data_IF_454339481954
#
_entry.id   IF_454339481954
#
_cell.length_a   1.000
_cell.length_b   1.000
_cell.length_c   1.000
_cell.angle_alpha   90.00
_cell.angle_beta   90.00
_cell.angle_gamma   90.00
#
_symmetry.space_group_name_H-M   'P 1'
#
loop_
_entity.id
_entity.type
_entity.pdbx_description
1 polymer ?
#
# COMPACT_ATOMS: atom_id res chain seq x y z
N UNK A 1 21.05 -2.65 6.09
CA UNK A 1 20.45 -4.37 5.29
C UNK A 1 20.01 -3.55 3.77
N UNK A 2 20.01 -4.39 3.03
CA UNK A 2 19.83 -4.41 1.32
C UNK A 2 18.71 -3.78 0.87
N UNK A 3 17.56 -4.31 1.41
CA UNK A 3 16.41 -3.40 1.08
C UNK A 3 16.11 -2.48 0.97
N UNK A 4 16.13 -1.69 2.45
CA UNK A 4 15.81 -0.17 2.58
C UNK A 4 16.64 1.15 1.61
N UNK A 5 18.01 0.44 1.77
CA UNK A 5 18.79 0.91 1.02
C UNK A 5 18.89 0.96 -0.95
N UNK A 6 18.25 0.00 -1.14
CA UNK A 6 18.05 -0.42 -2.47
C UNK A 6 16.83 0.79 -3.37
N UNK A 7 15.81 0.74 -1.75
CA UNK A 7 14.69 1.63 -2.16
C UNK A 7 15.18 2.95 -2.07
N UNK A 8 16.41 3.67 -1.56
CA UNK A 8 16.84 5.29 -1.84
C UNK A 8 17.42 5.62 -2.08
N UNK A 9 18.37 4.32 -2.73
CA UNK A 9 19.41 4.35 -3.95
C UNK A 9 18.05 4.29 -5.48
N UNK A 10 17.55 3.59 -5.25
CA UNK A 10 16.14 3.81 -6.51
C UNK A 10 15.67 5.31 -6.71
N UNK A 11 15.32 5.63 -5.40
CA UNK A 11 14.55 7.30 -5.09
C UNK A 11 15.77 8.24 -6.04
N UNK A 12 16.97 8.46 -5.29
CA UNK A 12 18.13 8.95 -5.95
C UNK A 12 18.01 9.17 -7.51
N UNK A 13 18.03 7.60 -8.05
CA UNK A 13 17.78 7.36 -9.70
C UNK A 13 16.67 8.11 -10.45
N UNK A 14 15.44 7.77 -9.90
CA UNK A 14 14.39 8.23 -10.40
C UNK A 14 14.02 9.65 -10.20
N UNK A 15 15.17 10.55 -9.23
CA UNK A 15 15.42 12.12 -9.39
C UNK A 15 16.67 12.19 -10.60
N UNK A 16 17.19 11.70 -10.96
CA UNK A 16 18.32 12.02 -11.77
C UNK A 16 17.36 12.18 -13.40
N UNK A 17 16.34 10.88 -13.29
CA UNK A 17 15.48 11.07 -14.75
C UNK A 17 14.48 11.23 -14.84
N UNK A 18 13.80 11.98 -13.80
CA UNK A 18 12.70 13.15 -13.91
C UNK A 18 11.56 11.98 -13.40
N UNK A 19 11.54 10.61 -13.65
CA UNK A 19 10.49 9.67 -14.01
C UNK A 19 9.88 9.41 -12.64
N UNK A 20 8.52 10.07 -12.97
CA UNK A 20 7.33 10.20 -12.11
C UNK A 20 7.00 8.76 -11.93
N UNK A 21 6.83 7.82 -12.71
CA UNK A 21 6.61 6.30 -12.66
C UNK A 21 7.66 5.40 -11.76
N UNK A 22 8.95 5.76 -12.11
CA UNK A 22 10.10 5.40 -11.16
C UNK A 22 10.02 5.93 -9.80
N UNK A 23 9.13 6.79 -9.65
CA UNK A 23 8.74 7.73 -8.01
C UNK A 23 7.67 6.66 -7.25
N UNK A 24 6.89 6.52 -8.30
CA UNK A 24 6.02 5.85 -7.82
C UNK A 24 6.09 4.29 -7.21
N UNK A 25 7.33 3.44 -7.79
CA UNK A 25 7.41 2.03 -7.98
C UNK A 25 8.11 2.44 -6.60
N UNK A 26 9.33 3.20 -6.69
CA UNK A 26 9.93 3.26 -5.38
C UNK A 26 9.56 3.78 -4.13
N UNK A 27 8.26 4.73 -4.18
CA UNK A 27 7.55 4.72 -3.24
C UNK A 27 6.34 3.72 -2.93
N UNK A 28 5.79 3.09 -3.68
CA UNK A 28 5.20 1.49 -3.62
C UNK A 28 6.08 0.38 -2.49
N UNK A 29 7.53 0.25 -2.83
CA UNK A 29 8.68 -0.50 -2.26
C UNK A 29 8.82 0.03 -1.15
N UNK A 30 8.88 1.45 -0.55
CA UNK A 30 8.72 1.60 0.80
C UNK A 30 7.51 1.43 1.81
N UNK A 31 6.54 1.62 0.90
CA UNK A 31 5.05 1.32 1.45
C UNK A 31 5.01 -0.16 2.36
N UNK A 32 5.27 -1.26 0.88
CA UNK A 32 5.76 -2.92 1.25
C UNK A 32 6.36 -3.13 2.49
N UNK A 33 7.66 -2.38 2.50
CA UNK A 33 8.99 -2.47 3.13
C UNK A 33 9.01 -2.54 4.52
N UNK A 34 7.84 -1.22 4.72
CA UNK A 34 7.63 -0.89 6.63
C UNK A 34 6.49 -2.08 6.83
N UNK A 35 5.57 -2.77 6.12
CA UNK A 35 4.46 -3.69 6.03
C UNK A 35 5.20 -4.96 6.24
N UNK A 36 6.62 -5.14 5.51
CA UNK A 36 7.32 -6.46 5.74
C UNK A 36 7.10 -7.04 7.13
N UNK A 37 7.19 -8.35 7.70
CA UNK A 37 6.69 -9.32 8.80
C UNK A 37 8.35 -9.75 8.81
N UNK A 38 9.50 -9.23 7.77
CA UNK A 38 10.60 -9.43 8.69
C UNK A 38 11.08 -8.16 9.56
N UNK A 39 10.47 -7.20 9.47
CA UNK A 39 10.46 -5.71 10.27
C UNK A 39 9.92 -6.20 11.44
N UNK A 40 8.27 -6.90 11.72
CA UNK A 40 8.14 -7.42 13.04
C UNK A 40 8.69 -8.57 13.61
N UNK A 41 9.62 -9.61 12.99
CA UNK A 41 10.74 -10.38 13.53
C UNK A 41 12.20 -10.28 13.39
N UNK A 42 13.15 -11.02 12.38
CA UNK A 42 14.31 -10.67 12.89
C UNK A 42 14.97 -9.44 12.93
N UNK A 43 14.24 -8.44 12.18
CA UNK A 43 15.13 -6.99 12.15
C UNK A 43 14.61 -5.96 13.29
N UNK A 44 13.63 -6.53 13.69
CA UNK A 44 12.34 -5.80 14.87
C UNK A 44 14.03 -4.86 15.85
N UNK A 45 14.95 -5.55 16.48
CA UNK A 45 15.83 -4.57 17.06
C UNK A 45 16.50 -3.68 16.65
N UNK A 46 17.10 -3.98 14.72
CA UNK A 46 17.86 -3.10 14.56
C UNK A 46 17.02 -1.80 13.63
N UNK A 47 15.91 -2.18 13.76
CA UNK A 47 15.09 -0.43 13.30
C UNK A 47 14.49 0.03 14.69
N UNK A 48 14.36 -0.82 15.77
CA UNK A 48 13.98 -0.30 16.96
C UNK A 48 15.33 0.74 17.41
N UNK A 49 15.98 -0.19 17.18
CA UNK A 49 18.02 0.54 18.13
C UNK A 49 17.81 2.19 16.81
N UNK A 50 18.00 1.48 15.94
CA UNK A 50 18.85 2.33 14.87
C UNK A 50 18.21 3.31 13.96
N UNK A 51 16.91 3.04 13.74
CA UNK A 51 16.16 3.43 13.28
C UNK A 51 16.10 3.35 11.96
N UNK A 52 15.23 3.93 10.65
CA UNK A 52 14.91 3.78 9.43
C UNK A 52 15.95 4.74 8.62
N UNK A 53 16.36 4.35 7.27
CA UNK A 53 16.87 5.21 6.62
C UNK A 53 16.18 6.50 6.53
N UNK A 54 15.02 6.42 6.39
CA UNK A 54 13.85 7.71 6.32
C UNK A 54 13.89 8.28 7.58
N UNK A 55 14.51 8.78 8.41
CA UNK A 55 14.75 9.60 9.50
C UNK A 55 13.61 10.35 10.06
N UNK A 56 12.17 10.22 9.01
CA UNK A 56 10.52 10.67 9.74
C UNK A 56 9.67 9.41 9.84
N UNK A 57 10.34 8.44 9.66
CA UNK A 57 9.76 7.07 10.31
C UNK A 57 10.22 6.23 11.39
N UNK A 58 9.41 5.78 12.30
CA UNK A 58 10.08 4.98 13.82
C UNK A 58 9.45 3.94 13.90
N UNK A 59 9.47 3.14 14.31
CA UNK A 59 9.50 1.67 14.46
C UNK A 59 7.93 1.41 14.85
N UNK A 60 7.53 2.68 15.69
CA UNK A 60 6.29 2.17 15.98
C UNK A 60 5.11 2.80 15.04
N UNK A 61 5.68 3.91 14.44
CA UNK A 61 4.42 4.59 13.65
C UNK A 61 4.80 3.96 12.26
N UNK A 62 5.44 2.96 11.80
CA UNK A 62 5.93 2.38 10.67
C UNK A 62 4.52 1.94 10.11
N UNK A 63 3.46 2.16 10.21
CA UNK A 63 2.20 1.06 9.10
C UNK A 63 1.70 2.67 8.89
N UNK A 64 1.61 3.95 9.69
CA UNK A 64 1.53 4.98 9.45
C UNK A 64 2.22 5.40 8.11
N UNK A 65 3.69 5.22 8.19
CA UNK A 65 4.70 5.30 7.31
C UNK A 65 4.52 4.81 6.27
N UNK A 66 4.32 3.85 6.27
CA UNK A 66 3.78 2.87 4.95
C UNK A 66 2.55 3.39 4.05
N UNK A 67 1.37 3.59 4.61
CA UNK A 67 0.72 4.99 4.33
C UNK A 67 0.49 6.05 3.33
N UNK A 68 1.55 6.93 4.51
CA UNK A 68 2.25 7.96 3.08
C UNK A 68 2.50 7.56 1.98
N UNK A 69 3.78 6.97 2.20
CA UNK A 69 4.61 6.19 1.00
C UNK A 69 3.52 5.43 -0.60
N UNK A 70 2.37 4.65 0.38
CA UNK A 70 1.43 4.62 -0.65
C UNK A 70 0.66 5.62 -1.34
N UNK A 71 0.22 6.32 -0.31
CA UNK A 71 -0.33 7.95 -1.10
C UNK A 71 0.26 8.39 -2.02
N UNK A 72 1.53 8.72 -1.65
CA UNK A 72 2.61 9.08 -2.64
C UNK A 72 2.66 9.03 -4.39
N UNK A 73 2.67 7.11 -4.11
CA UNK A 73 2.46 6.12 -5.33
C UNK A 73 1.38 6.23 -5.75
N UNK A 74 0.48 6.30 -5.11
CA UNK A 74 -1.03 6.55 -5.47
C UNK A 74 -1.34 7.14 -6.45
N UNK A 75 -1.15 8.68 -5.81
CA UNK A 75 -1.43 9.59 -6.45
C UNK A 75 -0.77 10.06 -8.10
N UNK A 76 0.36 9.96 -8.36
CA UNK A 76 1.40 9.41 -9.39
C UNK A 76 0.69 8.45 -9.83
N UNK A 77 0.08 7.16 -10.09
CA UNK A 77 -0.44 6.25 -11.00
C UNK A 77 -1.72 6.10 -11.23
N UNK A 78 -2.73 7.20 -10.02
CA UNK A 78 -3.79 7.53 -10.55
C UNK A 78 -3.92 8.95 -11.44
N UNK A 79 -2.91 9.89 -11.48
CA UNK A 79 -2.72 10.46 -12.65
C UNK A 79 -2.03 10.22 -13.93
N UNK A 80 -1.38 9.03 -13.74
CA UNK A 80 -1.31 7.86 -14.60
C UNK A 80 -2.18 7.38 -15.83
N UNK A 81 -3.50 6.84 -15.15
CA UNK A 81 -4.34 6.21 -16.15
C UNK A 81 -4.16 4.63 -15.52
N UNK A 82 -3.52 4.16 -14.49
CA UNK A 82 -3.19 3.13 -14.29
C UNK A 82 -3.47 2.42 -12.77
N UNK A 83 -5.24 2.18 -13.14
CA UNK A 83 -6.31 2.06 -12.02
C UNK A 83 -5.83 0.47 -11.50
N UNK A 84 -5.46 -0.07 -12.21
CA UNK A 84 -5.25 -1.56 -12.09
C UNK A 84 -3.64 -1.34 -11.07
N UNK A 85 -2.82 -0.81 -10.98
CA UNK A 85 -1.89 -0.41 -9.70
C UNK A 85 -2.91 0.18 -8.19
N UNK A 86 -3.64 1.07 -8.99
CA UNK A 86 -3.90 2.12 -7.74
C UNK A 86 -5.06 1.22 -6.91
N UNK A 87 -5.40 -0.09 -7.32
CA UNK A 87 -6.63 -0.75 -6.89
C UNK A 87 -5.75 -1.53 -5.88
N UNK A 88 -4.65 -2.09 -6.10
CA UNK A 88 -3.24 -2.87 -4.87
C UNK A 88 -2.95 -1.69 -4.28
N UNK A 89 -2.28 -0.75 -4.27
CA UNK A 89 -2.42 0.13 -3.62
C UNK A 89 -3.10 0.42 -2.44
N UNK A 90 -4.62 0.76 -2.84
CA UNK A 90 -5.50 0.84 -2.08
C UNK A 90 -5.91 -0.08 -0.99
N UNK A 91 -5.78 -1.38 -1.54
CA UNK A 91 -5.83 -2.51 -0.77
C UNK A 91 -4.50 -3.16 0.25
N UNK A 92 -3.40 -2.52 -0.07
CA UNK A 92 -1.83 -2.62 0.74
C UNK A 92 -2.55 -1.09 2.17
N UNK A 93 -2.88 0.26 1.71
CA UNK A 93 -3.44 1.06 2.63
C UNK A 93 -4.20 0.07 3.37
N UNK A 94 -5.33 -0.61 3.43
CA UNK A 94 -6.34 -0.99 4.08
C UNK A 94 -5.38 -2.03 5.03
N UNK A 95 -4.80 -2.54 4.33
CA UNK A 95 -3.97 -3.38 5.57
C UNK A 95 -3.17 -2.96 6.50
N UNK A 96 -2.42 -1.58 5.77
CA UNK A 96 -1.65 -0.95 6.84
C UNK A 96 -2.31 -0.49 7.62
N UNK A 97 -3.11 0.47 7.54
CA UNK A 97 -4.08 0.65 7.92
C UNK A 97 -4.80 -0.26 9.46
N UNK A 98 -5.39 -1.29 9.20
CA UNK A 98 -5.62 -2.38 10.27
C UNK A 98 -3.78 -2.66 11.27
N UNK A 99 -3.00 -2.98 10.54
CA UNK A 99 -1.74 -3.04 11.14
C UNK A 99 -1.45 -1.42 12.12
N UNK A 100 -1.98 -0.89 11.81
CA UNK A 100 -2.01 0.46 12.73
C UNK A 100 -3.33 0.28 13.66
N UNK A 101 -3.62 -0.41 13.73
CA UNK A 101 -5.70 -0.07 14.37
C UNK A 101 -6.39 0.54 14.49
N UNK A 102 -6.14 1.53 13.04
CA UNK A 102 -6.83 2.55 12.61
C UNK A 102 -8.15 2.04 11.66
N UNK A 103 -9.24 1.32 12.21
CA UNK A 103 -10.32 1.26 11.48
C UNK A 103 -11.13 1.91 10.93
N UNK A 104 -11.25 3.01 10.82
CA UNK A 104 -12.02 4.20 9.91
C UNK A 104 -10.86 4.32 8.60
N UNK A 105 -9.95 4.16 9.08
CA UNK A 105 -8.62 4.41 7.49
C UNK A 105 -8.89 3.12 6.72
N UNK A 106 -8.58 2.28 7.38
CA UNK A 106 -8.66 0.86 6.47
C UNK A 106 -10.25 0.35 5.80
N UNK A 107 -11.28 0.72 6.51
CA UNK A 107 -12.69 0.81 5.66
C UNK A 107 -12.72 1.90 4.75
N UNK A 108 -11.92 2.84 4.99
CA UNK A 108 -12.25 4.21 3.85
C UNK A 108 -10.88 3.39 2.41
N UNK A 109 -10.22 2.92 2.84
CA UNK A 109 -8.91 2.21 2.19
C UNK A 109 -9.50 1.04 1.18
N UNK A 110 -10.73 0.29 1.98
CA UNK A 110 -11.12 -0.91 1.29
C UNK A 110 -12.04 -0.21 0.24
N UNK A 111 -13.21 0.98 0.59
CA UNK A 111 -13.47 1.35 -0.61
C UNK A 111 -12.92 2.10 -1.59
N UNK A 112 -12.04 2.52 -1.25
CA UNK A 112 -10.94 3.12 -2.27
C UNK A 112 -10.33 2.16 -3.14
N UNK A 113 -10.42 1.10 -2.98
CA UNK A 113 -9.98 -0.20 -3.62
C UNK A 113 -11.06 -0.54 -4.45
N UNK A 114 -11.87 -0.71 -3.88
CA UNK A 114 -13.04 -1.14 -4.82
C UNK A 114 -13.59 0.03 -6.03
N UNK A 115 -13.43 1.20 -5.82
CA UNK A 115 -13.93 2.76 -6.41
C UNK A 115 -12.52 2.55 -7.10
N UNK A 116 -11.33 1.98 -7.65
CA UNK A 116 -10.60 2.03 -8.14
C UNK A 116 -10.14 0.61 -9.17
N UNK A 117 -11.09 -0.41 -8.71
CA UNK A 117 -11.04 -1.51 -9.51
C UNK A 117 -11.99 -1.52 -10.59
N UNK A 118 -13.42 -0.66 -10.34
CA UNK A 118 -14.44 -0.23 -11.06
C UNK A 118 -13.72 0.84 -11.69
N UNK A 119 -13.07 1.85 -11.57
CA UNK A 119 -12.30 2.46 -12.30
C UNK A 119 -11.85 1.60 -13.39
N UNK A 120 -11.01 0.89 -13.63
CA UNK A 120 -10.06 0.21 -14.34
C UNK A 120 -10.63 -0.77 -14.92
N UNK A 121 -12.02 -1.39 -14.87
CA UNK A 121 -12.90 -1.60 -15.79
C UNK A 121 -13.55 -1.12 -16.66
N UNK A 122 -13.67 0.65 -16.36
CA UNK A 122 -14.45 1.19 -16.68
C UNK A 122 -13.38 1.52 -17.93
N UNK A 123 -11.93 2.20 -17.76
CA UNK A 123 -11.02 2.46 -19.10
C UNK A 123 -10.62 1.42 -19.45
N UNK A 124 -10.44 -0.11 -19.24
CA UNK A 124 -9.97 -1.30 -19.82
C UNK A 124 -11.20 -2.15 -19.71
N UNK A 125 -12.51 -2.29 -20.58
CA UNK A 125 -13.42 -3.18 -20.51
C UNK A 125 -12.75 -4.42 -20.85
N UNK A 126 -13.04 -5.44 -19.85
CA UNK A 126 -12.62 -6.83 -19.71
C UNK A 126 -10.91 -7.43 -19.27
N UNK A 127 -10.38 -6.29 -18.21
CA UNK A 127 -9.70 -5.82 -17.15
C UNK A 127 -9.42 -7.10 -15.88
N UNK A 128 -9.17 -8.41 -15.99
CA UNK A 128 -9.74 -9.27 -14.64
C UNK A 128 -8.45 -8.82 -13.68
N UNK A 129 -9.41 -8.91 -12.40
CA UNK A 129 -8.52 -8.77 -11.08
C UNK A 129 -8.40 -10.62 -10.83
N UNK A 130 -6.99 -10.98 -10.24
CA UNK A 130 -6.97 -11.84 -10.10
C UNK A 130 -7.22 -12.06 -8.78
N UNK A 131 -8.45 -13.15 -7.76
CA UNK A 131 -8.26 -13.35 -6.37
C UNK A 131 -7.71 -14.94 -6.30
N UNK A 132 -8.10 -15.45 -5.54
CA UNK A 132 -7.88 -16.73 -5.42
C UNK A 132 -9.31 -17.33 -5.37
N UNK A 133 -9.69 -18.51 -5.73
CA UNK A 133 -10.58 -19.01 -6.04
C UNK A 133 -11.78 -18.53 -5.57
N UNK A 134 -11.60 -19.34 -3.61
CA UNK A 134 -12.27 -19.56 -2.11
C UNK A 134 -13.09 -17.80 -2.06
N UNK A 135 -12.64 -16.76 -2.78
CA UNK A 135 -13.30 -15.68 -2.76
C UNK A 135 -14.50 -15.00 -4.68
N UNK A 136 -14.09 -16.23 -5.32
CA UNK A 136 -14.85 -15.70 -6.87
C UNK A 136 -14.25 -14.60 -6.81
N UNK A 137 -14.83 -13.12 -6.37
CA UNK A 137 -14.81 -11.57 -7.17
C UNK A 137 -13.92 -10.87 -5.68
N UNK A 138 -13.27 -9.59 -6.91
CA UNK A 138 -12.96 -8.88 -6.29
C UNK A 138 -13.12 -8.33 -4.84
N UNK A 139 -14.56 -8.09 -5.51
CA UNK A 139 -16.14 -7.16 -4.65
C UNK A 139 -16.26 -7.86 -3.33
N UNK A 140 -16.40 -9.59 -3.63
CA UNK A 140 -16.78 -10.35 -2.60
C UNK A 140 -15.08 -10.45 -1.47
N UNK A 141 -13.88 -10.48 -2.52
CA UNK A 141 -12.81 -10.56 -1.46
C UNK A 141 -12.49 -9.03 -0.66
N UNK A 142 -12.82 -8.09 -0.99
CA UNK A 142 -12.88 -6.77 -0.49
C UNK A 142 -14.04 -6.81 0.53
N UNK A 143 -15.31 -6.88 0.29
CA UNK A 143 -16.81 -6.98 1.48
C UNK A 143 -16.16 -8.06 3.17
N UNK A 144 -15.19 -9.31 2.54
CA UNK A 144 -14.72 -10.34 3.60
C UNK A 144 -13.67 -9.16 3.85
N UNK A 145 -12.82 -8.27 3.39
CA UNK A 145 -12.06 -7.83 4.68
C UNK A 145 -12.39 -6.61 5.30
N UNK A 146 -13.35 -6.05 4.30
CA UNK A 146 -14.19 -5.09 5.25
C UNK A 146 -15.36 -5.42 6.51
N UNK A 147 -15.73 -6.80 6.65
CA UNK A 147 -16.25 -7.60 7.33
C UNK A 147 -15.15 -8.16 8.49
N UNK A 148 -14.07 -8.70 8.10
CA UNK A 148 -12.93 -8.51 9.15
C UNK A 148 -12.44 -7.79 10.01
N UNK A 149 -12.76 -6.83 9.40
CA UNK A 149 -12.42 -5.57 10.46
C UNK A 149 -13.57 -4.53 11.17
N UNK A 150 -14.79 -4.72 10.81
CA UNK A 150 -15.83 -4.67 10.92
C UNK A 150 -16.79 -3.45 10.57
N UNK A 151 -15.84 -3.13 9.26
CA UNK A 151 -16.35 -2.04 8.40
C UNK A 151 -18.07 -1.50 8.87
N UNK A 152 -18.77 -2.35 9.20
CA UNK A 152 -20.68 -2.30 8.54
C UNK A 152 -20.64 -1.82 10.43
N UNK A 153 -20.34 -1.81 11.39
CA UNK A 153 -20.45 -1.72 12.94
C UNK A 153 -20.61 -0.28 12.95
N UNK A 154 -20.93 0.34 12.36
CA UNK A 154 -21.32 1.51 12.86
C UNK A 154 -23.08 1.77 12.64
N UNK A 155 -23.46 1.54 13.98
CA UNK A 155 -25.01 1.42 14.21
C UNK A 155 -24.95 2.75 15.80
#
# INVERSE_FOLDING_TARGET
MPAERLIVETLTICQATADQLCFADAYRSYGLFFMSPTLGGQWANHYTTNGFLDRTATYSARYEKANEYFEKSRAIYAQAGKFDVVTNINLNRGFAYEMAANKPSACSAYNDSLAASHENLRLQPGAVIRVPEKYGTFENYIALQKKRVGCDSQG
#
